data_IF_104555637905
#
_entry.id   IF_104555637905
#
_cell.length_a   1.000
_cell.length_b   1.000
_cell.length_c   1.000
_cell.angle_alpha   90.00
_cell.angle_beta   90.00
_cell.angle_gamma   90.00
#
_symmetry.space_group_name_H-M   'P 1'
#
loop_
_entity.id
_entity.type
_entity.pdbx_description
1 polymer ?
#
# COMPACT_ATOMS: atom_id res chain seq x y z
N UNK A 1 31.53 26.74 36.44
CA UNK A 1 31.31 26.78 34.73
C UNK A 1 31.51 25.27 34.23
N UNK A 2 32.15 23.83 34.92
CA UNK A 2 32.21 22.69 34.23
C UNK A 2 30.72 21.70 34.40
N UNK A 3 29.88 22.17 35.53
CA UNK A 3 28.65 21.52 35.34
C UNK A 3 27.60 21.89 35.03
N UNK A 4 27.62 23.38 34.65
CA UNK A 4 26.64 24.04 33.69
C UNK A 4 27.05 23.47 32.34
N UNK A 5 28.03 23.72 31.82
CA UNK A 5 28.44 22.71 30.56
C UNK A 5 28.07 21.47 30.12
N UNK A 6 28.09 20.86 31.19
CA UNK A 6 27.74 19.35 31.40
C UNK A 6 25.78 18.99 30.87
N UNK A 7 25.54 19.84 31.97
CA UNK A 7 23.96 19.83 31.66
C UNK A 7 23.39 20.67 30.36
N UNK A 8 24.08 21.65 29.77
CA UNK A 8 23.90 21.80 28.51
C UNK A 8 24.02 20.62 27.38
N UNK A 9 25.38 20.10 27.93
CA UNK A 9 25.43 18.69 26.71
C UNK A 9 24.72 17.70 26.92
N UNK A 10 24.23 18.04 28.17
CA UNK A 10 22.71 16.74 28.09
C UNK A 10 21.61 17.07 27.81
N UNK A 11 21.63 17.98 27.35
CA UNK A 11 19.80 19.10 26.83
C UNK A 11 20.29 19.01 25.18
N UNK A 12 20.95 18.78 25.04
CA UNK A 12 21.59 18.67 23.59
C UNK A 12 21.22 16.96 23.01
N UNK A 13 21.93 16.08 23.60
CA UNK A 13 21.72 14.74 23.42
C UNK A 13 20.16 14.45 23.61
N UNK A 14 19.37 14.91 24.22
CA UNK A 14 18.03 14.47 24.73
C UNK A 14 17.34 15.38 23.10
N UNK A 15 18.04 16.20 23.09
CA UNK A 15 16.76 16.95 21.61
C UNK A 15 16.93 16.09 20.50
N UNK A 16 18.53 15.87 20.24
CA UNK A 16 18.99 14.70 18.80
C UNK A 16 18.35 13.28 19.23
N UNK A 17 18.32 12.78 20.76
CA UNK A 17 18.25 11.37 20.84
C UNK A 17 16.52 10.88 20.04
N UNK A 18 15.54 11.62 19.75
CA UNK A 18 14.34 11.16 19.36
C UNK A 18 14.11 11.40 17.59
N UNK A 19 14.77 11.51 16.98
CA UNK A 19 14.57 10.96 15.88
C UNK A 19 14.51 9.33 15.43
N UNK A 20 13.90 8.57 15.60
CA UNK A 20 13.35 7.55 15.60
C UNK A 20 11.81 7.92 14.41
N UNK A 21 12.53 7.99 13.11
CA UNK A 21 11.94 7.93 12.08
C UNK A 21 11.33 6.66 11.73
N UNK A 22 10.77 5.64 12.58
CA UNK A 22 10.24 4.65 12.10
C UNK A 22 9.07 4.96 11.65
N UNK A 23 9.00 5.12 10.22
CA UNK A 23 7.99 4.51 8.93
C UNK A 23 8.10 3.44 8.56
N UNK A 24 7.78 2.16 9.24
CA UNK A 24 7.55 0.94 9.01
C UNK A 24 6.09 0.81 8.68
N UNK A 25 5.55 1.88 7.76
CA UNK A 25 4.25 2.06 6.98
C UNK A 25 4.11 0.63 5.60
N UNK A 26 4.32 -0.67 6.44
CA UNK A 26 4.16 -1.63 5.11
C UNK A 26 2.77 -1.56 4.07
N UNK A 27 3.44 -1.20 3.25
CA UNK A 27 2.48 -0.53 2.30
C UNK A 27 0.82 -1.50 2.19
N UNK A 28 -0.44 -0.48 2.47
CA UNK A 28 -1.24 -1.52 2.67
C UNK A 28 -1.61 -2.12 1.53
N UNK A 29 -1.64 -3.59 1.28
CA UNK A 29 -2.30 -4.23 -0.18
C UNK A 29 -3.52 -3.64 -0.33
N UNK A 30 -3.82 -3.38 -1.12
CA UNK A 30 -4.98 -2.43 -1.86
C UNK A 30 -5.63 -2.78 -2.88
N UNK A 31 -7.10 -3.37 -3.37
CA UNK A 31 -7.47 -3.59 -4.59
C UNK A 31 -8.06 -2.24 -4.95
N UNK A 32 -7.55 -1.57 -5.83
CA UNK A 32 -8.35 -0.75 -6.76
C UNK A 32 -9.49 -0.67 -8.05
N UNK A 33 -10.16 -0.11 -8.17
CA UNK A 33 -11.13 -0.75 -9.00
C UNK A 33 -11.47 0.75 -10.28
N UNK A 34 -11.76 -0.02 -11.40
CA UNK A 34 -11.18 0.99 -12.63
C UNK A 34 -12.47 0.88 -13.36
N UNK A 35 -13.56 1.36 -13.41
CA UNK A 35 -14.72 1.43 -14.29
C UNK A 35 -14.80 2.13 -15.44
N UNK A 36 -15.05 2.01 -16.72
CA UNK A 36 -15.64 2.75 -17.80
C UNK A 36 -16.42 1.71 -18.78
N UNK A 37 -17.89 2.91 -18.50
CA UNK A 37 -19.06 2.31 -19.66
C UNK A 37 -18.84 1.16 -19.05
N UNK A 38 -19.19 0.01 -19.63
CA UNK A 38 -19.70 -1.45 -19.42
C UNK A 38 -18.60 -2.31 -18.94
N UNK A 39 -17.49 -2.12 -18.80
CA UNK A 39 -16.24 -2.40 -18.53
C UNK A 39 -15.36 -1.97 -16.82
N UNK A 40 -15.01 -3.18 -16.02
CA UNK A 40 -14.75 -3.43 -14.74
C UNK A 40 -13.15 -3.73 -14.45
N UNK A 41 -12.11 -3.02 -14.03
CA UNK A 41 -11.26 -3.73 -13.92
C UNK A 41 -10.68 -3.24 -12.48
N UNK A 42 -10.31 -4.28 -11.99
CA UNK A 42 -9.79 -4.37 -10.52
C UNK A 42 -8.37 -4.31 -10.63
N UNK A 43 -7.30 -3.85 -10.20
CA UNK A 43 -5.89 -4.00 -10.02
C UNK A 43 -5.21 -3.86 -8.59
N UNK A 44 -4.59 -4.57 -7.95
CA UNK A 44 -3.70 -4.32 -6.82
C UNK A 44 -2.56 -3.56 -7.04
N UNK A 45 -1.77 -3.41 -5.83
CA UNK A 45 -0.65 -2.28 -5.46
C UNK A 45 0.20 -3.49 -5.53
N UNK A 46 0.17 -4.55 -5.15
CA UNK A 46 0.98 -5.98 -5.34
C UNK A 46 1.27 -6.31 -6.18
N UNK A 47 2.69 -5.88 -6.88
CA UNK A 47 3.29 -6.49 -8.31
C UNK A 47 2.45 -5.55 -9.62
N UNK A 48 1.21 -4.43 -9.28
CA UNK A 48 0.91 -4.38 -10.11
C UNK A 48 -0.32 -5.74 -10.93
N UNK A 49 -0.30 -6.40 -10.01
CA UNK A 49 -1.25 -7.44 -10.94
C UNK A 49 -2.99 -7.21 -11.40
N UNK A 50 -3.07 -7.43 -12.16
CA UNK A 50 -4.52 -7.55 -12.18
C UNK A 50 -5.46 -8.28 -11.66
N UNK A 51 -6.42 -8.56 -11.02
CA UNK A 51 -7.05 -9.72 -10.31
C UNK A 51 -8.62 -10.15 -10.70
N UNK A 52 -9.06 -9.06 -11.99
CA UNK A 52 -10.44 -9.18 -12.21
C UNK A 52 -10.50 -8.26 -13.61
N UNK A 53 -11.19 -8.16 -14.69
CA UNK A 53 -11.61 -7.67 -15.82
C UNK A 53 -13.28 -8.41 -16.32
N UNK A 54 -14.06 -7.39 -15.83
CA UNK A 54 -15.25 -7.50 -16.26
C UNK A 54 -15.66 -7.31 -17.48
N UNK A 55 -16.34 -7.35 -18.09
CA UNK A 55 -16.35 -7.21 -19.46
C UNK A 55 -17.66 -7.83 -20.09
N UNK A 56 -18.83 -7.10 -21.20
CA UNK A 56 -19.82 -8.16 -22.08
C UNK A 56 -19.38 -9.08 -23.23
N UNK A 57 -19.78 -10.15 -23.21
CA UNK A 57 -19.25 -11.02 -24.73
C UNK A 57 -20.22 -10.30 -25.41
N UNK A 58 -20.29 -11.07 -26.53
CA UNK A 58 -21.52 -10.45 -28.03
C UNK A 58 -22.65 -10.74 -27.91
N UNK A 59 -23.14 -11.33 -26.64
CA UNK A 59 -24.64 -11.71 -26.06
C UNK A 59 -24.66 -10.80 -25.40
N UNK A 60 -23.84 -9.76 -24.59
CA UNK A 60 -24.03 -8.78 -23.62
C UNK A 60 -24.03 -9.42 -22.52
N UNK A 61 -23.88 -10.71 -22.27
CA UNK A 61 -23.42 -11.47 -21.06
C UNK A 61 -21.97 -11.09 -19.90
N UNK A 62 -22.20 -10.48 -18.88
CA UNK A 62 -20.75 -10.27 -18.30
C UNK A 62 -19.90 -11.53 -17.47
N UNK A 63 -18.91 -11.38 -17.84
CA UNK A 63 -17.64 -12.32 -17.16
C UNK A 63 -16.69 -11.91 -16.96
N UNK A 64 -15.86 -12.15 -16.07
CA UNK A 64 -14.37 -12.09 -15.71
C UNK A 64 -13.71 -12.89 -16.36
N UNK A 65 -12.71 -12.05 -17.01
CA UNK A 65 -11.60 -13.19 -18.24
C UNK A 65 -10.41 -12.79 -17.42
N UNK A 66 -10.42 -12.78 -16.33
CA UNK A 66 -8.87 -12.70 -15.64
C UNK A 66 -8.61 -14.10 -14.93
N UNK A 67 -7.96 -14.72 -14.69
CA UNK A 67 -7.69 -15.85 -14.54
C UNK A 67 -7.21 -15.14 -12.74
N UNK A 68 -6.79 -15.75 -11.46
CA UNK A 68 -7.05 -15.10 -10.34
C UNK A 68 -7.52 -16.02 -8.99
N UNK A 69 -6.84 -15.68 -8.27
CA UNK A 69 -7.38 -16.41 -6.89
C UNK A 69 -8.66 -14.93 -6.01
N UNK A 70 -9.55 -15.30 -5.00
CA UNK A 70 -10.40 -14.73 -4.71
C UNK A 70 -9.95 -13.33 -3.19
N UNK A 71 -8.32 -14.16 -3.12
CA UNK A 71 -8.06 -12.96 -2.17
C UNK A 71 -6.28 -12.57 -2.39
N UNK A 72 -6.01 -11.55 -1.64
CA UNK A 72 -4.74 -11.37 -1.73
C UNK A 72 -3.84 -12.37 -1.11
N UNK A 73 -4.12 -13.06 -0.19
CA UNK A 73 -3.45 -13.76 0.32
C UNK A 73 -2.89 -14.78 -0.42
N UNK A 74 -3.32 -15.18 -1.03
CA UNK A 74 -3.51 -16.33 -2.51
C UNK A 74 -2.80 -16.48 -3.62
N UNK A 75 -2.21 -15.23 -3.51
CA UNK A 75 -1.08 -14.07 -4.48
C UNK A 75 0.47 -14.55 -3.52
N UNK A 76 0.53 -14.94 -1.97
CA UNK A 76 1.96 -15.03 -1.42
C UNK A 76 1.79 -16.27 -0.50
#
# INVERSE_FOLDING_TARGET
>A
MTKIFVLLLCLIVVAFGFVNGSVDEKEKIGIFELKKGEISLKVTNWGASIVSLVLPDKNGKFGDVVLGYDSIKEYT
#
